data_IF_959739167436
#
_entry.id   IF_959739167436
#
_cell.length_a   1.000
_cell.length_b   1.000
_cell.length_c   1.000
_cell.angle_alpha   90.00
_cell.angle_beta   90.00
_cell.angle_gamma   90.00
#
_symmetry.space_group_name_H-M   'P 1'
#
loop_
_entity.id
_entity.type
_entity.pdbx_description
1 polymer ?
#
# COMPACT_ATOMS: atom_id res chain seq x y z
N UNK A 1 32.09 47.79 -18.57
CA UNK A 1 32.21 47.35 -17.09
C UNK A 1 31.15 47.44 -16.65
N UNK A 2 30.53 46.75 -15.99
CA UNK A 2 30.56 44.91 -15.32
C UNK A 2 29.22 44.50 -15.90
N UNK A 3 29.26 43.70 -16.21
CA UNK A 3 28.16 42.58 -16.91
C UNK A 3 28.02 41.52 -15.59
N UNK A 4 27.33 42.00 -14.78
CA UNK A 4 26.85 40.98 -13.24
C UNK A 4 26.42 39.96 -14.18
N UNK A 5 27.15 38.28 -13.77
CA UNK A 5 26.27 37.28 -13.70
C UNK A 5 26.03 37.13 -12.77
N UNK A 6 24.50 36.98 -12.73
CA UNK A 6 23.78 36.02 -11.81
C UNK A 6 23.87 35.04 -12.18
N UNK A 7 24.92 34.62 -11.37
CA UNK A 7 24.74 32.81 -11.29
C UNK A 7 23.81 32.35 -10.65
N UNK A 8 22.74 31.96 -11.05
CA UNK A 8 21.69 31.72 -10.64
C UNK A 8 22.16 30.01 -10.52
N UNK A 9 22.86 29.84 -8.87
CA UNK A 9 23.04 28.47 -8.37
C UNK A 9 20.99 28.04 -8.74
N UNK A 10 21.11 26.96 -9.65
CA UNK A 10 20.15 25.75 -9.75
C UNK A 10 20.34 24.85 -8.47
N UNK A 11 20.73 24.92 -7.43
CA UNK A 11 20.52 23.93 -6.09
C UNK A 11 19.68 22.65 -6.90
N UNK A 12 20.49 21.60 -7.71
CA UNK A 12 20.09 20.49 -7.86
C UNK A 12 19.86 19.70 -6.20
N UNK A 13 18.36 19.72 -6.37
CA UNK A 13 18.64 18.79 -4.75
C UNK A 13 18.59 17.44 -5.92
N UNK A 14 19.22 17.03 -5.33
CA UNK A 14 19.67 15.63 -5.06
C UNK A 14 18.36 14.69 -5.35
N UNK A 15 17.66 13.80 -6.14
CA UNK A 15 16.47 13.22 -5.43
C UNK A 15 16.55 12.65 -4.88
N UNK A 16 15.85 12.07 -3.94
CA UNK A 16 15.62 11.46 -2.42
C UNK A 16 15.40 10.25 -3.04
N UNK A 17 16.20 8.69 -3.26
CA UNK A 17 15.96 7.64 -3.25
C UNK A 17 15.67 6.73 -1.68
N UNK A 18 15.13 5.95 -1.68
CA UNK A 18 14.61 4.71 -0.27
C UNK A 18 14.24 3.57 -1.03
N UNK A 19 15.03 2.27 -0.84
CA UNK A 19 14.86 0.99 -1.33
C UNK A 19 13.94 -0.07 -0.12
N UNK A 20 13.10 -0.54 -0.58
CA UNK A 20 13.09 -1.95 0.50
C UNK A 20 12.87 -3.05 -0.07
N UNK A 21 13.98 -4.14 -0.18
CA UNK A 21 13.66 -5.79 -1.07
C UNK A 21 12.87 -6.35 -0.05
N UNK A 22 11.67 -6.84 -0.91
CA UNK A 22 11.66 -7.16 -2.27
C UNK A 22 11.24 -6.38 -2.88
N UNK A 23 10.49 -5.07 -1.90
CA UNK A 23 9.46 -3.67 -3.28
C UNK A 23 10.01 -2.84 -3.88
N UNK A 24 11.40 -3.12 -4.37
CA UNK A 24 12.01 -1.99 -4.69
C UNK A 24 12.63 -0.85 -4.18
N UNK A 25 12.86 0.29 -5.38
CA UNK A 25 12.69 1.20 -4.53
C UNK A 25 12.01 2.50 -5.29
N UNK A 26 12.05 3.32 -4.33
CA UNK A 26 11.18 4.72 -4.64
C UNK A 26 12.08 6.18 -4.19
N UNK A 27 11.99 6.94 -5.06
CA UNK A 27 12.26 8.26 -5.16
C UNK A 27 11.39 9.44 -5.38
N UNK A 28 11.65 10.85 -5.42
CA UNK A 28 10.88 12.13 -5.42
C UNK A 28 11.23 12.86 -6.78
N UNK A 29 11.36 11.86 -7.97
CA UNK A 29 11.46 12.09 -8.98
C UNK A 29 10.13 12.41 -9.34
N UNK A 30 10.02 13.47 -10.66
CA UNK A 30 8.86 12.97 -11.51
C UNK A 30 8.10 11.72 -11.88
N UNK A 31 6.57 11.68 -11.34
CA UNK A 31 5.57 12.68 -10.99
C UNK A 31 5.45 12.67 -9.64
N UNK A 32 6.12 12.72 -8.65
CA UNK A 32 6.49 12.33 -7.15
C UNK A 32 7.28 13.75 -6.61
N UNK A 33 8.08 14.27 -7.34
CA UNK A 33 8.34 15.93 -7.07
C UNK A 33 7.40 16.84 -6.63
N UNK A 34 6.12 16.68 -6.00
CA UNK A 34 4.97 17.56 -6.07
C UNK A 34 5.84 18.22 -4.25
N UNK A 35 5.04 19.18 -4.20
CA UNK A 35 5.53 20.15 -2.89
C UNK A 35 4.97 19.04 -1.80
N UNK A 36 5.34 18.86 -0.72
CA UNK A 36 5.47 17.88 0.64
C UNK A 36 4.56 16.77 0.08
N UNK A 37 4.72 15.77 -1.22
CA UNK A 37 4.95 14.40 -1.22
C UNK A 37 6.55 14.09 -0.61
N UNK A 38 6.27 12.88 0.16
CA UNK A 38 6.91 11.57 0.88
C UNK A 38 7.29 10.84 -0.06
N UNK A 39 8.31 10.58 0.04
CA UNK A 39 8.76 8.87 0.28
C UNK A 39 7.78 8.38 0.95
N UNK A 40 7.61 7.25 0.68
CA UNK A 40 7.21 5.71 1.68
C UNK A 40 7.89 5.86 3.10
N UNK A 41 7.09 5.68 3.94
CA UNK A 41 7.79 4.80 5.16
C UNK A 41 8.51 3.66 5.13
N UNK A 42 8.95 2.71 5.81
CA UNK A 42 9.00 1.46 5.73
C UNK A 42 8.28 0.52 5.64
N UNK A 43 8.59 -0.76 4.69
CA UNK A 43 7.19 -1.99 5.45
C UNK A 43 6.91 -2.14 7.01
N UNK A 44 7.70 -1.81 7.62
CA UNK A 44 7.85 -2.21 9.14
C UNK A 44 6.84 -1.47 9.71
N UNK A 45 6.75 -0.31 9.16
CA UNK A 45 6.19 1.07 9.90
C UNK A 45 4.77 1.32 9.17
N UNK A 46 4.37 1.13 8.27
CA UNK A 46 3.41 0.89 7.36
C UNK A 46 2.18 -0.04 7.71
N UNK A 47 3.00 -1.57 7.88
CA UNK A 47 2.61 -2.75 8.31
C UNK A 47 1.85 -3.37 7.74
N UNK A 48 1.99 -3.37 6.37
CA UNK A 48 0.63 -4.36 5.48
C UNK A 48 0.60 -5.57 5.97
N UNK A 49 -1.03 -5.59 5.99
CA UNK A 49 -1.17 -6.89 6.44
C UNK A 49 -2.63 -7.34 5.06
N UNK A 50 -2.66 -9.06 4.70
CA UNK A 50 -3.36 -9.12 3.38
C UNK A 50 -4.09 -10.30 4.31
N UNK A 51 -5.73 -9.73 4.87
CA UNK A 51 -6.04 -11.19 4.87
C UNK A 51 -7.41 -11.68 4.11
N UNK A 52 -7.36 -13.17 3.87
CA UNK A 52 -7.97 -14.01 3.49
C UNK A 52 -9.36 -14.31 4.06
N UNK A 53 -10.30 -14.27 3.23
CA UNK A 53 -11.79 -14.35 3.69
C UNK A 53 -12.30 -15.42 2.21
N UNK A 54 -12.87 -16.34 2.70
CA UNK A 54 -13.18 -17.54 1.53
C UNK A 54 -14.78 -18.00 2.18
N UNK A 55 -15.59 -18.67 1.49
CA UNK A 55 -16.62 -19.32 2.13
C UNK A 55 -16.36 -20.94 2.84
N UNK A 56 -15.38 -20.97 3.23
CA UNK A 56 -14.49 -22.04 4.04
C UNK A 56 -13.86 -21.73 4.97
N UNK A 57 -13.19 -20.55 4.61
CA UNK A 57 -12.03 -20.00 5.72
C UNK A 57 -12.47 -18.32 6.34
N UNK A 58 -12.16 -17.75 7.10
CA UNK A 58 -12.18 -16.51 7.58
C UNK A 58 -11.23 -15.97 8.00
N UNK A 59 -10.36 -14.69 8.49
CA UNK A 59 -9.71 -13.92 8.99
C UNK A 59 -8.40 -14.99 8.72
N UNK A 60 -7.94 -15.46 7.53
CA UNK A 60 -6.99 -16.13 7.64
C UNK A 60 -5.48 -14.95 7.00
N UNK A 61 -4.55 -14.83 7.91
CA UNK A 61 -3.58 -13.95 7.65
C UNK A 61 -2.81 -14.57 6.42
N UNK A 62 -2.08 -13.87 4.99
CA UNK A 62 -1.04 -14.11 3.93
C UNK A 62 0.45 -13.59 4.23
N UNK A 63 1.38 -14.43 3.81
CA UNK A 63 2.62 -13.42 3.46
C UNK A 63 2.09 -12.38 2.56
N UNK A 64 2.83 -11.42 2.71
CA UNK A 64 2.72 -10.38 1.55
C UNK A 64 3.63 -11.06 0.46
N UNK A 65 4.52 -11.45 0.44
CA UNK A 65 5.46 -12.05 -0.41
C UNK A 65 4.76 -13.10 -1.13
N UNK A 66 3.58 -14.08 -0.59
CA UNK A 66 2.90 -15.18 -1.01
C UNK A 66 3.78 -16.29 -1.40
N UNK A 67 5.03 -16.13 -0.59
CA UNK A 67 6.70 -17.35 -0.54
C UNK A 67 5.93 -18.37 0.35
N UNK A 68 4.90 -18.28 1.09
CA UNK A 68 4.68 -19.10 1.29
C UNK A 68 3.33 -19.45 0.98
N UNK A 69 3.02 -21.02 0.89
CA UNK A 69 1.85 -21.65 -0.06
C UNK A 69 0.29 -21.26 0.17
N UNK A 70 -0.14 -20.35 -0.11
CA UNK A 70 -1.67 -19.73 0.04
C UNK A 70 -2.25 -20.89 0.15
N UNK A 71 -2.03 -22.26 -0.96
CA UNK A 71 -3.11 -23.95 -0.58
C UNK A 71 -3.12 -24.02 0.97
N UNK A 72 -1.89 -23.81 1.77
CA UNK A 72 -2.58 -23.86 3.48
C UNK A 72 -3.79 -23.29 4.07
N UNK A 73 -3.58 -21.75 3.24
CA UNK A 73 -4.92 -21.00 4.22
C UNK A 73 -6.50 -20.70 3.50
N UNK A 74 -6.58 -21.88 2.54
CA UNK A 74 -7.79 -22.34 1.90
C UNK A 74 -7.91 -21.17 0.70
N UNK A 75 -6.80 -20.86 0.09
CA UNK A 75 -6.48 -20.08 -1.09
C UNK A 75 -6.56 -21.09 -2.66
N UNK A 76 -7.80 -20.61 -3.70
CA UNK A 76 -8.30 -21.66 -4.57
C UNK A 76 -7.33 -20.52 -5.71
N UNK A 77 -6.14 -20.49 -6.11
CA UNK A 77 -5.57 -19.60 -7.11
C UNK A 77 -6.53 -20.07 -8.96
N UNK A 78 -8.05 -20.70 -8.91
CA UNK A 78 -8.49 -21.32 -10.35
C UNK A 78 -9.80 -20.24 -10.00
N UNK A 79 -9.85 -19.51 -8.77
CA UNK A 79 -11.72 -18.52 -8.94
C UNK A 79 -10.87 -17.33 -8.57
N UNK A 80 -11.97 -16.39 -8.65
CA UNK A 80 -11.81 -15.10 -8.77
C UNK A 80 -11.11 -14.89 -7.64
N UNK A 81 -10.27 -13.70 -7.58
CA UNK A 81 -9.69 -12.95 -6.41
C UNK A 81 -9.68 -11.25 -6.25
N UNK A 82 -10.45 -11.30 -5.26
CA UNK A 82 -11.28 -9.45 -5.07
C UNK A 82 -10.13 -9.24 -3.93
N UNK A 83 -9.58 -7.76 -4.10
CA UNK A 83 -8.73 -7.06 -3.10
C UNK A 83 -9.41 -5.95 -2.65
N UNK A 84 -9.82 -5.97 -1.27
CA UNK A 84 -10.13 -4.69 -0.89
C UNK A 84 -9.37 -3.81 0.10
N UNK A 85 -9.30 -2.68 0.08
CA UNK A 85 -8.28 -1.54 0.29
C UNK A 85 -9.07 -0.18 0.63
N UNK A 86 -8.54 -0.02 2.32
CA UNK A 86 -8.95 0.98 2.74
C UNK A 86 -8.63 1.81 2.53
N UNK A 87 -9.02 3.61 2.94
CA UNK A 87 -8.34 4.74 2.18
C UNK A 87 -7.67 5.35 3.97
N UNK A 88 -7.61 6.38 3.26
CA UNK A 88 -7.42 7.54 4.58
C UNK A 88 -7.52 7.74 5.70
N UNK A 89 -7.36 7.50 7.11
CA UNK A 89 -7.97 7.04 8.50
C UNK A 89 -8.77 6.08 8.33
N UNK A 90 -8.27 4.84 7.56
CA UNK A 90 -9.31 4.30 7.76
C UNK A 90 -8.84 3.03 8.21
N UNK A 91 -9.36 1.51 8.69
CA UNK A 91 -8.54 0.34 9.19
C UNK A 91 -9.57 -0.93 8.48
N UNK A 92 -9.10 -1.92 9.16
CA UNK A 92 -10.25 -3.34 9.29
C UNK A 92 -11.28 -2.90 10.26
N UNK A 93 -11.61 -2.07 10.70
CA UNK A 93 -12.46 -2.07 12.03
C UNK A 93 -13.47 -0.87 11.21
N UNK A 94 -13.74 -0.41 9.58
CA UNK A 94 -14.88 -0.05 9.42
C UNK A 94 -15.72 -1.01 9.10
N UNK A 95 -17.59 -0.25 9.42
CA UNK A 95 -18.42 -1.78 9.53
C UNK A 95 -18.61 -2.01 7.67
N UNK A 96 -18.15 -1.31 7.00
CA UNK A 96 -18.61 -1.68 5.70
C UNK A 96 -17.42 -2.65 4.85
N UNK A 97 -16.34 -2.74 5.51
CA UNK A 97 -15.31 -4.01 5.27
C UNK A 97 -16.25 -5.61 5.33
N UNK A 98 -16.49 -5.50 6.68
CA UNK A 98 -17.26 -6.89 6.87
C UNK A 98 -18.43 -7.40 6.00
N UNK A 99 -19.16 -6.08 5.74
CA UNK A 99 -20.20 -5.95 5.03
C UNK A 99 -19.89 -6.50 3.19
N UNK A 100 -18.83 -6.10 2.89
CA UNK A 100 -18.85 -6.24 1.55
C UNK A 100 -18.03 -7.23 1.27
N UNK A 101 -17.36 -7.98 2.19
CA UNK A 101 -16.68 -9.27 2.36
C UNK A 101 -17.76 -10.24 2.74
N UNK A 102 -18.93 -10.35 2.95
CA UNK A 102 -20.20 -11.50 3.19
C UNK A 102 -21.11 -10.89 1.87
N UNK A 103 -21.30 -10.25 1.53
CA UNK A 103 -21.74 -9.75 0.22
C UNK A 103 -20.99 -10.68 -0.98
N UNK A 104 -19.86 -10.01 -1.17
CA UNK A 104 -19.04 -10.81 -2.24
C UNK A 104 -18.83 -11.95 -1.82
N UNK A 105 -18.57 -12.95 -1.00
CA UNK A 105 -18.85 -14.21 -0.66
C UNK A 105 -20.43 -14.67 -0.64
N UNK A 106 -21.53 -14.25 -0.64
CA UNK A 106 -22.98 -14.77 -1.23
C UNK A 106 -23.01 -14.68 -2.64
N UNK A 107 -22.44 -13.60 -3.21
CA UNK A 107 -22.24 -13.90 -4.51
C UNK A 107 -21.95 -14.38 -5.45
N UNK A 108 -20.77 -14.81 -5.32
CA UNK A 108 -19.82 -16.15 -5.78
C UNK A 108 -18.64 -16.65 -5.24
N UNK A 109 -18.31 -17.74 -5.38
CA UNK A 109 -16.99 -19.00 -4.64
C UNK A 109 -15.77 -17.52 -5.09
N UNK A 110 -15.29 -17.45 -3.98
CA UNK A 110 -13.55 -15.78 -4.60
C UNK A 110 -13.12 -16.27 -3.55
N UNK A 111 -11.95 -15.63 -3.68
CA UNK A 111 -11.17 -15.16 -2.36
C UNK A 111 -11.33 -13.50 -2.42
N UNK A 112 -11.46 -13.39 -1.26
CA UNK A 112 -11.40 -11.78 -0.91
C UNK A 112 -10.45 -11.87 0.02
N UNK A 113 -9.61 -10.82 -0.41
CA UNK A 113 -8.36 -10.34 0.87
C UNK A 113 -8.59 -8.64 1.26
N UNK A 114 -8.42 -8.89 2.32
CA UNK A 114 -8.53 -7.49 2.54
C UNK A 114 -7.12 -7.31 3.17
N UNK A 115 -6.66 -5.89 2.90
CA UNK A 115 -5.23 -5.07 2.82
C UNK A 115 -5.41 -3.95 3.56
N UNK A 116 -5.08 -4.50 4.74
CA UNK A 116 -4.55 -2.65 6.28
C UNK A 116 -3.57 -2.27 5.83
N UNK A 117 -3.41 -1.56 5.63
CA UNK A 117 -2.93 -0.65 5.72
C UNK A 117 -2.66 0.58 7.03
N UNK A 118 -3.16 0.43 8.01
CA UNK A 118 -3.41 1.46 8.78
C UNK A 118 -2.76 1.67 9.42
N UNK A 119 -1.46 1.60 9.67
CA UNK A 119 -0.06 1.65 10.58
C UNK A 119 0.46 2.95 9.48
N UNK A 120 -0.30 3.15 8.64
CA UNK A 120 0.53 4.22 7.21
C UNK A 120 -0.14 4.93 6.79
N UNK A 121 -1.89 4.65 6.57
CA UNK A 121 -2.92 5.47 6.61
C UNK A 121 -2.93 6.71 7.23
N UNK A 122 -2.67 7.03 8.08
CA UNK A 122 -2.79 7.90 9.42
C UNK A 122 -2.60 9.31 9.13
N UNK A 123 -2.71 10.12 9.81
CA UNK A 123 -2.03 11.58 9.86
C UNK A 123 -0.21 11.65 9.87
N UNK A 124 -0.08 12.54 9.17
CA UNK A 124 -0.34 13.57 8.53
C UNK A 124 -0.82 12.75 6.56
N UNK A 125 -1.97 13.15 5.98
CA UNK A 125 -2.04 12.89 4.53
C UNK A 125 -1.18 13.03 3.30
N UNK A 126 -0.01 13.84 3.62
CA UNK A 126 1.32 14.17 2.61
C UNK A 126 2.10 12.60 2.92
N UNK A 127 2.01 12.00 3.84
CA UNK A 127 3.08 10.85 4.45
C UNK A 127 1.74 9.51 4.02
N UNK A 128 0.81 9.45 4.42
CA UNK A 128 -0.42 8.64 3.53
C UNK A 128 -0.30 8.35 2.24
N UNK A 129 -0.25 9.82 1.36
CA UNK A 129 -0.23 9.19 -0.16
C UNK A 129 1.09 8.77 -0.15
N UNK A 130 2.43 9.27 0.13
CA UNK A 130 3.82 8.39 -0.05
C UNK A 130 3.66 7.16 0.40
N UNK A 131 2.99 7.10 1.55
CA UNK A 131 2.51 5.51 1.78
C UNK A 131 1.89 4.37 0.70
N UNK A 132 1.29 5.24 0.33
CA UNK A 132 0.09 4.60 -1.16
C UNK A 132 1.25 4.04 -2.29
N UNK A 133 2.22 4.59 -2.39
CA UNK A 133 3.30 3.96 -3.65
C UNK A 133 4.01 2.28 -2.81
N UNK A 134 3.97 1.92 -1.83
CA UNK A 134 4.66 0.75 -1.36
C UNK A 134 3.58 0.19 -0.85
N UNK A 135 2.19 -0.15 -0.70
CA UNK A 135 0.96 -1.07 -0.34
C UNK A 135 0.74 -1.38 -1.69
#
# INVERSE_FOLDING_TARGET
>A
MKTLLFCVFVQQMLAAEICYPPYGCFNDDQPYDRPLARLPESPSKINTVFTLYTRKAKNVRLDPLFKKSASSANFNSNIKTVFIAHGYLESINEWYVQMFIDELLKYEDMNVVFVDWSGGSGFPYHQAYGNVRLV
#
